data_IF_161831147351
#
_entry.id   IF_161831147351
#
_cell.length_a   1.000
_cell.length_b   1.000
_cell.length_c   1.000
_cell.angle_alpha   90.00
_cell.angle_beta   90.00
_cell.angle_gamma   90.00
#
_symmetry.space_group_name_H-M   'P 1'
#
loop_
_entity.id
_entity.type
_entity.pdbx_description
1 polymer ?
#
# COMPACT_ATOMS: atom_id res chain seq x y z
N UNK A 1 -20.15 -5.49 -11.54
CA UNK A 1 -19.58 -6.50 -12.39
C UNK A 1 -18.21 -6.59 -12.45
N UNK A 2 -17.54 -7.40 -12.24
CA UNK A 2 -15.70 -7.74 -12.02
C UNK A 2 -15.41 -7.71 -13.31
N UNK A 3 -14.67 -6.92 -14.12
CA UNK A 3 -14.06 -6.59 -15.49
C UNK A 3 -12.67 -7.40 -15.32
N UNK A 4 -13.12 -8.40 -16.15
CA UNK A 4 -11.92 -10.08 -16.11
C UNK A 4 -10.72 -9.38 -16.99
N UNK A 5 -9.77 -9.13 -16.16
CA UNK A 5 -8.50 -9.07 -16.79
C UNK A 5 -7.50 -10.15 -17.20
N UNK A 6 -6.97 -10.32 -18.25
CA UNK A 6 -6.50 -11.54 -19.01
C UNK A 6 -5.18 -11.20 -18.46
N UNK A 7 -4.55 -12.66 -18.13
CA UNK A 7 -2.98 -12.55 -17.93
C UNK A 7 -2.17 -12.31 -18.47
N UNK A 8 -1.35 -11.28 -18.07
CA UNK A 8 -0.35 -10.59 -19.18
C UNK A 8 0.82 -11.60 -19.93
N UNK A 9 1.02 -10.89 -21.39
CA UNK A 9 1.32 -11.38 -22.55
C UNK A 9 2.55 -11.07 -22.35
N UNK A 10 4.05 -12.30 -21.96
CA UNK A 10 5.27 -11.85 -21.64
C UNK A 10 6.12 -11.95 -22.37
N UNK A 11 7.30 -11.49 -22.41
CA UNK A 11 7.84 -10.02 -21.56
C UNK A 11 7.12 -9.58 -21.99
N UNK A 12 7.16 -8.20 -20.68
CA UNK A 12 6.21 -7.09 -20.46
C UNK A 12 7.45 -6.45 -21.37
N UNK A 13 6.71 -4.93 -22.38
CA UNK A 13 7.54 -4.16 -22.66
C UNK A 13 6.97 -3.02 -23.02
N UNK A 14 7.66 -1.59 -22.65
CA UNK A 14 7.57 -0.33 -22.74
C UNK A 14 6.13 0.07 -21.35
N UNK A 15 5.47 1.03 -21.44
CA UNK A 15 4.58 1.48 -20.64
C UNK A 15 5.18 2.46 -20.47
N UNK A 16 4.90 3.40 -18.68
CA UNK A 16 5.39 4.68 -18.59
C UNK A 16 5.58 4.11 -17.21
N UNK A 17 6.77 4.99 -16.39
CA UNK A 17 7.29 5.07 -15.22
C UNK A 17 7.32 6.55 -14.56
N UNK A 18 7.24 6.31 -13.38
CA UNK A 18 7.39 7.58 -12.38
C UNK A 18 8.21 7.48 -11.65
N UNK A 19 8.98 8.91 -11.19
CA UNK A 19 9.65 8.76 -10.28
C UNK A 19 9.27 9.77 -8.95
N UNK A 20 10.08 8.55 -7.62
CA UNK A 20 9.70 9.52 -6.47
C UNK A 20 11.28 10.07 -6.09
N UNK A 21 11.56 11.43 -5.82
CA UNK A 21 12.73 11.40 -5.37
C UNK A 21 13.12 12.50 -4.14
N UNK A 22 12.33 11.63 -3.50
CA UNK A 22 11.75 12.27 -1.67
C UNK A 22 11.42 13.99 -1.49
N UNK A 23 11.05 14.34 -2.35
CA UNK A 23 10.70 15.85 -2.09
C UNK A 23 9.79 15.94 -1.18
N UNK A 24 8.33 14.81 -1.44
CA UNK A 24 7.44 14.99 -1.12
C UNK A 24 7.35 13.98 -0.09
N UNK A 25 7.01 13.75 1.43
CA UNK A 25 6.50 12.10 1.72
C UNK A 25 5.04 11.61 1.47
N UNK A 26 5.03 10.39 1.45
CA UNK A 26 3.96 9.68 1.31
C UNK A 26 3.93 8.82 2.71
N UNK A 27 2.36 8.89 2.32
CA UNK A 27 1.81 8.06 4.03
C UNK A 27 1.39 6.95 4.10
N UNK A 28 1.09 6.23 5.28
CA UNK A 28 1.25 4.78 5.57
C UNK A 28 0.40 4.99 6.99
N UNK A 29 -0.86 4.81 6.83
CA UNK A 29 -1.74 4.51 8.11
C UNK A 29 -1.51 3.08 8.27
N UNK A 30 -0.84 2.71 9.55
CA UNK A 30 -0.37 1.12 9.82
C UNK A 30 -1.55 0.75 11.38
N UNK A 31 -1.46 -0.25 11.60
CA UNK A 31 -1.54 -0.68 13.29
C UNK A 31 -0.22 -1.05 13.94
N UNK A 32 0.72 -0.17 14.52
CA UNK A 32 1.40 -0.36 15.17
C UNK A 32 2.34 -2.10 16.03
N UNK A 33 3.15 -2.98 15.75
CA UNK A 33 3.98 -3.64 16.40
C UNK A 33 4.83 -3.99 16.50
N UNK A 34 5.41 -4.25 17.26
CA UNK A 34 7.17 -4.54 17.27
C UNK A 34 7.95 -5.16 16.28
N UNK A 35 7.13 -6.23 15.82
CA UNK A 35 7.52 -6.87 14.19
C UNK A 35 6.98 -5.95 13.00
N UNK A 36 6.07 -5.33 13.58
CA UNK A 36 5.84 -4.32 11.64
C UNK A 36 6.02 -2.84 12.52
N UNK A 37 6.70 -2.12 12.14
CA UNK A 37 7.06 -0.71 12.15
C UNK A 37 6.51 -0.25 10.75
N UNK A 38 6.45 0.93 10.70
CA UNK A 38 5.75 1.67 9.27
C UNK A 38 6.33 1.93 8.22
N UNK A 39 7.61 1.30 8.33
CA UNK A 39 8.82 1.18 7.09
C UNK A 39 8.26 -0.52 6.54
N UNK A 40 8.15 -1.33 7.32
CA UNK A 40 7.95 -2.66 7.27
C UNK A 40 7.66 -3.45 5.52
N UNK A 41 8.25 -4.26 5.04
CA UNK A 41 7.33 -4.95 3.79
C UNK A 41 6.76 -6.33 4.47
N UNK A 42 5.56 -6.32 3.86
CA UNK A 42 5.05 -6.96 3.82
C UNK A 42 5.47 -8.58 3.45
N UNK A 43 5.92 -9.57 3.99
CA UNK A 43 6.83 -10.63 3.16
C UNK A 43 5.35 -11.86 2.73
N UNK A 44 4.63 -11.74 3.71
CA UNK A 44 3.43 -13.25 3.85
C UNK A 44 2.17 -11.97 2.84
N UNK A 45 1.99 -13.44 1.47
CA UNK A 45 1.06 -12.90 0.63
C UNK A 45 0.77 -13.89 -0.11
N UNK A 46 0.35 -13.72 -1.51
CA UNK A 46 -0.61 -12.57 -1.83
C UNK A 46 -1.81 -12.23 -1.33
N UNK A 47 -2.00 -11.16 -0.86
CA UNK A 47 -3.03 -10.44 -0.32
C UNK A 47 -3.55 -9.53 -0.88
N UNK A 48 -2.72 -8.48 -1.26
CA UNK A 48 -3.24 -7.19 -1.80
C UNK A 48 -3.14 -6.94 -3.25
N UNK A 49 -3.62 -5.93 -4.21
CA UNK A 49 -3.87 -6.15 -5.60
C UNK A 49 -2.57 -6.05 -6.13
N UNK A 50 -1.61 -5.48 -5.26
CA UNK A 50 -0.54 -5.43 -6.62
C UNK A 50 0.59 -5.98 -5.46
N UNK A 51 0.29 -7.26 -4.69
CA UNK A 51 1.25 -7.94 -4.07
C UNK A 51 1.83 -8.89 -5.20
N UNK A 52 3.52 -9.03 -5.38
CA UNK A 52 4.33 -9.66 -6.32
C UNK A 52 5.11 -11.14 -5.86
N UNK A 53 4.13 -11.43 -4.90
CA UNK A 53 4.33 -12.78 -4.06
C UNK A 53 4.47 -13.79 -4.78
N UNK A 54 4.85 -14.77 -4.69
CA UNK A 54 4.99 -16.29 -5.72
C UNK A 54 3.46 -17.29 -5.33
N UNK A 55 2.90 -17.51 -3.51
CA UNK A 55 2.62 -18.30 -3.66
C UNK A 55 1.19 -17.78 -4.14
N UNK A 56 0.16 -19.16 -4.26
CA UNK A 56 -1.01 -19.04 -5.17
C UNK A 56 -2.03 -17.89 -4.38
N UNK A 57 -2.99 -17.21 -4.97
CA UNK A 57 -3.31 -16.46 -4.42
C UNK A 57 -4.63 -17.36 -3.06
N UNK A 58 -5.24 -18.43 -3.30
CA UNK A 58 -5.73 -19.45 -2.48
C UNK A 58 -5.25 -19.60 -1.64
N UNK A 59 -4.00 -19.64 -1.78
CA UNK A 59 -3.08 -20.28 -0.33
C UNK A 59 -1.81 -19.28 -0.06
N UNK A 60 -2.26 -18.14 0.67
CA UNK A 60 -1.08 -16.74 0.84
C UNK A 60 -0.08 -17.42 2.36
N UNK A 61 0.86 -17.33 1.76
CA UNK A 61 2.04 -18.29 2.48
C UNK A 61 3.21 -17.13 2.77
N UNK A 62 4.17 -17.29 3.64
CA UNK A 62 5.92 -16.60 3.40
C UNK A 62 6.24 -16.86 2.40
N UNK A 63 6.86 -15.52 1.23
CA UNK A 63 7.02 -15.84 0.39
C UNK A 63 8.51 -16.54 0.22
N UNK A 64 8.41 -17.56 -0.28
CA UNK A 64 9.89 -17.96 0.07
C UNK A 64 11.59 -17.64 -1.42
N UNK A 65 10.41 -16.52 -2.31
CA UNK A 65 11.72 -15.87 -2.85
C UNK A 65 12.15 -14.15 -1.74
N UNK A 66 11.62 -14.22 -0.83
CA UNK A 66 11.62 -13.05 0.18
C UNK A 66 10.78 -12.13 -0.21
N UNK A 67 9.92 -11.94 -1.61
CA UNK A 67 9.54 -10.69 -1.97
C UNK A 67 8.50 -10.09 -1.15
N UNK A 68 8.37 -9.13 -1.44
CA UNK A 68 7.80 -8.24 0.07
C UNK A 68 7.04 -6.79 -0.83
N UNK A 69 6.32 -6.53 0.07
CA UNK A 69 5.65 -5.52 -0.20
C UNK A 69 5.36 -4.34 0.70
N UNK A 70 5.18 -2.70 0.46
CA UNK A 70 4.87 -1.85 1.22
C UNK A 70 3.53 -1.20 0.24
N UNK A 71 2.64 -0.57 0.90
CA UNK A 71 1.51 0.15 0.48
C UNK A 71 1.56 1.62 1.26
N UNK A 72 1.30 2.45 0.18
CA UNK A 72 2.01 4.03 0.55
C UNK A 72 0.86 5.15 -0.34
N UNK A 73 0.93 5.77 0.27
CA UNK A 73 -0.71 6.72 -0.39
C UNK A 73 0.08 8.39 -0.54
N UNK A 74 -0.60 9.08 -1.72
CA UNK A 74 -0.09 10.82 -0.82
C UNK A 74 -0.43 11.92 -0.27
N UNK A 75 -1.64 11.03 0.60
CA UNK A 75 -2.02 12.16 1.57
C UNK A 75 -2.95 10.52 2.58
N UNK A 76 -2.76 11.62 3.73
CA UNK A 76 -3.48 11.09 5.09
C UNK A 76 -5.42 10.40 4.93
N UNK A 77 -6.10 10.86 3.69
CA UNK A 77 -7.00 11.07 3.25
C UNK A 77 -7.43 9.69 2.16
N UNK A 78 -6.28 9.41 1.64
CA UNK A 78 -6.22 8.21 1.10
C UNK A 78 -5.37 7.33 1.66
N UNK A 79 -4.24 7.59 2.60
CA UNK A 79 -3.62 6.01 3.28
C UNK A 79 -4.97 5.36 4.11
N UNK A 80 -5.89 6.64 4.91
CA UNK A 80 -6.68 5.91 5.37
C UNK A 80 -8.06 5.34 5.23
N UNK A 81 -8.44 5.99 3.64
CA UNK A 81 -8.98 5.30 3.11
C UNK A 81 -8.96 3.90 2.56
N UNK A 82 -7.47 3.62 2.36
CA UNK A 82 -6.96 2.25 1.70
C UNK A 82 -7.56 1.19 3.29
N UNK A 83 -7.44 1.85 4.12
CA UNK A 83 -7.09 1.34 5.71
C UNK A 83 -8.78 0.69 6.24
N UNK A 84 -9.43 2.05 5.98
CA UNK A 84 -10.94 1.49 6.83
C UNK A 84 -11.98 1.95 5.69
N UNK A 85 -11.68 2.06 4.08
CA UNK A 85 -12.73 2.38 3.62
C UNK A 85 -13.36 1.26 3.02
N UNK A 86 -13.00 -0.24 3.11
CA UNK A 86 -13.56 -1.36 2.61
C UNK A 86 -15.21 -1.57 3.75
N UNK A 87 -14.61 -1.15 4.94
CA UNK A 87 -15.61 -1.40 5.98
C UNK A 87 -16.41 -0.02 6.41
N UNK A 88 -15.75 0.83 5.67
CA UNK A 88 -16.75 2.18 5.86
C UNK A 88 -16.76 2.72 8.01
N UNK A 89 -16.00 1.95 8.25
CA UNK A 89 -15.57 2.39 9.86
C UNK A 89 -13.95 2.25 10.14
N UNK A 90 -13.67 2.82 11.02
CA UNK A 90 -12.53 3.32 11.89
C UNK A 90 -12.32 3.53 12.96
N UNK A 91 -12.39 1.94 13.60
CA UNK A 91 -12.00 1.78 15.09
C UNK A 91 -9.99 2.20 15.73
N UNK A 92 -10.01 3.10 16.41
CA UNK A 92 -9.00 4.07 15.86
C UNK A 92 -8.44 3.32 17.36
N UNK A 93 -7.63 2.07 17.55
CA UNK A 93 -6.80 2.38 19.27
C UNK A 93 -5.56 3.17 19.11
N UNK A 94 -4.90 3.15 20.35
CA UNK A 94 -3.77 3.82 20.95
C UNK A 94 -2.49 3.14 19.45
N UNK A 95 -2.90 2.25 18.89
CA UNK A 95 -1.68 1.74 18.39
C UNK A 95 -1.50 1.85 16.58
N UNK A 96 -3.10 2.32 16.71
CA UNK A 96 -3.33 3.07 15.22
C UNK A 96 -2.11 4.09 15.33
N UNK A 97 -1.51 4.57 13.94
CA UNK A 97 -0.23 5.45 13.71
C UNK A 97 -0.71 5.90 12.05
N UNK A 98 -0.39 7.19 11.62
CA UNK A 98 0.11 7.63 10.59
C UNK A 98 1.71 7.61 10.20
N UNK A 99 2.76 7.40 9.67
CA UNK A 99 3.56 7.91 8.97
C UNK A 99 3.48 8.59 7.61
N UNK A 100 4.51 9.57 7.64
CA UNK A 100 5.34 10.12 6.38
C UNK A 100 6.41 9.47 6.43
N UNK A 101 6.63 9.10 5.21
CA UNK A 101 7.83 8.05 4.53
C UNK A 101 8.28 8.69 2.99
N UNK A 102 9.51 8.53 3.31
CA UNK A 102 10.79 9.57 2.13
C UNK A 102 11.47 8.40 1.69
N UNK A 103 12.08 7.76 0.78
CA UNK A 103 12.65 7.16 -0.07
C UNK A 103 14.28 7.10 0.37
N UNK A 104 15.04 6.55 0.72
CA UNK A 104 16.54 6.60 1.16
C UNK A 104 17.42 7.19 -0.48
N UNK A 105 17.00 6.81 -1.24
CA UNK A 105 17.84 7.04 -2.75
C UNK A 105 16.14 8.00 -3.48
N UNK A 106 16.44 7.65 -4.79
CA UNK A 106 16.06 7.87 -5.76
C UNK A 106 15.26 6.68 -6.35
N UNK A 107 14.05 6.40 -6.23
CA UNK A 107 13.12 5.32 -6.93
C UNK A 107 12.14 5.45 -7.80
N UNK A 108 12.24 4.36 -8.89
CA UNK A 108 11.21 4.85 -10.23
C UNK A 108 10.37 3.53 -10.04
N UNK A 109 8.85 3.77 -10.68
CA UNK A 109 8.21 2.66 -10.79
C UNK A 109 7.38 2.67 -11.63
N UNK A 110 6.41 1.77 -12.46
CA UNK A 110 5.44 1.48 -13.01
C UNK A 110 4.57 2.58 -13.08
N UNK A 111 4.10 3.48 -13.61
CA UNK A 111 3.28 4.61 -13.73
C UNK A 111 1.97 3.89 -14.76
N UNK A 112 1.30 3.45 -13.64
CA UNK A 112 -0.33 2.80 -14.24
C UNK A 112 -1.02 3.33 -14.94
N UNK A 113 -1.45 5.02 -14.24
CA UNK A 113 -2.02 6.09 -14.32
C UNK A 113 -1.96 6.49 -16.12
N UNK A 114 -3.34 7.14 -16.19
CA UNK A 114 -3.63 7.48 -17.53
C UNK A 114 -3.55 6.22 -18.52
N UNK A 115 -2.83 6.13 -19.42
CA UNK A 115 -2.76 5.35 -20.59
C UNK A 115 -1.50 4.16 -20.09
N UNK A 116 -0.87 4.20 -18.84
CA UNK A 116 0.06 3.75 -18.72
C UNK A 116 0.01 2.06 -18.55
N UNK A 117 -1.07 2.00 -17.97
CA UNK A 117 -1.70 0.16 -18.12
C UNK A 117 -1.89 -0.40 -19.64
N UNK A 118 -2.04 0.64 -19.95
CA UNK A 118 -2.90 0.01 -21.37
C UNK A 118 -1.46 0.07 -22.70
N UNK A 119 -0.63 0.89 -21.64
CA UNK A 119 1.06 1.02 -22.76
C UNK A 119 1.85 -0.36 -22.10
N UNK A 120 1.19 -1.73 -21.23
CA UNK A 120 2.10 -2.93 -21.68
C UNK A 120 0.94 -3.74 -21.93
N UNK A 121 -0.10 -3.26 -22.37
CA UNK A 121 -1.21 -4.64 -22.96
C UNK A 121 -2.20 -4.69 -21.39
N UNK A 122 -2.37 -4.09 -20.27
CA UNK A 122 -3.29 -4.20 -19.14
C UNK A 122 -4.49 -3.27 -19.82
N UNK A 123 -5.39 -3.28 -19.11
CA UNK A 123 -6.70 -2.80 -18.90
C UNK A 123 -6.56 -1.27 -18.11
N UNK A 124 -7.34 -0.36 -18.74
CA UNK A 124 -7.64 0.97 -17.90
C UNK A 124 -7.92 0.87 -16.47
N UNK A 125 -8.99 -0.48 -16.16
CA UNK A 125 -9.35 -0.94 -14.66
C UNK A 125 -8.61 -1.05 -13.89
N UNK A 126 -7.32 -1.73 -14.43
CA UNK A 126 -5.92 -1.96 -13.35
C UNK A 126 -5.34 -0.66 -12.72
N UNK A 127 -5.51 0.51 -13.20
CA UNK A 127 -5.48 1.79 -12.49
C UNK A 127 -6.04 1.78 -11.01
N UNK A 128 -8.00 1.72 -11.52
CA UNK A 128 -8.93 2.66 -10.77
C UNK A 128 -9.23 1.54 -10.33
N UNK A 129 -9.92 0.23 -11.04
CA UNK A 129 -11.19 -0.42 -10.78
C UNK A 129 -10.70 -1.56 -10.00
N UNK A 130 -11.75 -2.37 -9.62
CA UNK A 130 -12.14 -3.37 -9.09
C UNK A 130 -11.90 -4.85 -9.81
N UNK A 131 -10.93 -5.09 -10.06
CA UNK A 131 -10.45 -6.15 -10.65
C UNK A 131 -10.10 -7.54 -10.01
N UNK A 132 -10.61 -9.10 -10.14
CA UNK A 132 -10.21 -9.90 -9.66
C UNK A 132 -8.57 -9.51 -8.50
N UNK A 133 -8.38 -9.57 -7.59
CA UNK A 133 -6.92 -9.37 -6.90
C UNK A 133 -6.04 -10.55 -7.49
N UNK A 134 -6.53 -11.59 -8.04
CA UNK A 134 -5.19 -12.78 -8.31
C UNK A 134 -4.60 -12.33 -9.85
N UNK A 135 -5.91 -11.77 -10.66
CA UNK A 135 -5.73 -11.04 -11.76
C UNK A 135 -4.46 -9.77 -11.88
N UNK A 136 -4.85 -8.88 -10.94
CA UNK A 136 -3.46 -7.77 -10.20
C UNK A 136 -2.68 -8.35 -10.14
N UNK A 137 -2.54 -9.34 -9.17
CA UNK A 137 -1.45 -10.00 -8.74
C UNK A 137 -0.54 -10.52 -9.13
N UNK A 138 -1.01 -11.71 -10.16
CA UNK A 138 -0.11 -11.79 -11.76
C UNK A 138 0.43 -10.58 -12.51
N UNK A 139 -0.77 -9.60 -12.41
CA UNK A 139 0.51 -8.43 -13.12
C UNK A 139 1.37 -7.93 -12.61
N UNK A 140 1.24 -7.93 -11.36
CA UNK A 140 2.39 -6.96 -10.40
C UNK A 140 3.53 -8.03 -10.47
N UNK A 141 3.18 -9.35 -10.47
CA UNK A 141 4.33 -10.83 -10.35
C UNK A 141 4.72 -10.48 -11.83
N UNK A 142 4.47 -10.06 -13.29
CA UNK A 142 5.03 -9.37 -14.23
C UNK A 142 5.73 -8.92 -14.29
N UNK A 143 5.45 -7.29 -13.87
CA UNK A 143 5.57 -6.20 -14.04
C UNK A 143 7.55 -6.36 -12.54
N UNK A 144 7.05 -6.87 -11.80
CA UNK A 144 8.05 -7.00 -10.35
C UNK A 144 9.66 -7.92 -11.63
N UNK A 145 9.11 -8.42 -11.99
CA UNK A 145 10.16 -9.54 -13.14
C UNK A 145 10.66 -9.09 -14.23
N UNK A 146 9.66 -8.50 -15.12
CA UNK A 146 10.05 -7.91 -16.50
C UNK A 146 10.40 -6.16 -17.05
N UNK A 147 10.25 -5.50 -15.55
CA UNK A 147 10.41 -4.49 -15.70
C UNK A 147 10.29 -3.27 -16.80
N UNK A 148 8.83 -3.63 -17.35
CA UNK A 148 8.49 -3.09 -18.65
C UNK A 148 9.16 -1.28 -19.60
N UNK A 149 9.07 -0.45 -18.42
CA UNK A 149 9.35 1.00 -18.70
C UNK A 149 10.46 1.50 -18.23
N UNK A 150 11.43 0.49 -17.46
CA UNK A 150 12.38 0.85 -16.95
C UNK A 150 13.51 -0.60 -16.13
N UNK A 151 14.64 -0.91 -16.12
CA UNK A 151 15.29 -1.53 -15.76
C UNK A 151 15.40 -1.81 -13.76
N UNK A 152 15.24 0.06 -13.19
CA UNK A 152 15.00 0.20 -11.84
C UNK A 152 13.61 0.33 -11.50
N UNK A 153 12.49 -0.12 -12.50
CA UNK A 153 11.23 -0.57 -11.94
C UNK A 153 11.28 -1.24 -10.54
N UNK A 154 10.51 -0.93 -9.50
CA UNK A 154 10.58 -1.21 -8.07
C UNK A 154 9.11 -1.68 -7.23
N UNK A 155 8.35 -1.47 -7.69
CA UNK A 155 6.62 -1.27 -7.59
C UNK A 155 5.63 -0.36 -8.48
N UNK A 156 4.57 -0.29 -8.42
CA UNK A 156 3.93 0.62 -9.25
C UNK A 156 2.78 1.45 -8.47
N UNK A 157 2.58 2.42 -9.25
CA UNK A 157 1.80 3.69 -9.13
C UNK A 157 0.38 3.51 -9.69
N UNK A 158 -0.52 3.61 -9.25
CA UNK A 158 -1.79 3.48 -9.22
C UNK A 158 -3.17 4.72 -8.44
N UNK A 159 -4.39 4.67 -8.75
CA UNK A 159 -5.43 5.02 -8.54
C UNK A 159 -5.69 4.31 -7.23
N UNK A 160 -6.06 4.90 -5.97
CA UNK A 160 -6.65 4.82 -5.41
C UNK A 160 -8.26 4.45 -5.78
N UNK A 161 -8.98 3.44 -5.10
CA UNK A 161 -10.46 3.08 -5.50
C UNK A 161 -11.24 3.83 -4.45
N UNK A 162 -10.83 3.68 -2.86
CA UNK A 162 -11.50 4.35 -2.32
C UNK A 162 -11.88 5.77 -1.98
N UNK A 163 -10.88 6.61 -2.41
CA UNK A 163 -10.31 8.00 -2.26
C UNK A 163 -10.25 8.97 -3.59
N UNK A 164 -9.60 8.09 -4.81
CA UNK A 164 -9.58 8.37 -6.07
C UNK A 164 -8.15 9.33 -5.40
N UNK A 165 -7.30 9.36 -4.72
CA UNK A 165 -5.99 9.77 -4.85
C UNK A 165 -4.71 9.01 -5.51
N UNK A 166 -3.67 9.03 -5.01
CA UNK A 166 -2.78 8.05 -5.46
C UNK A 166 -1.95 7.47 -4.93
N UNK A 167 -1.75 6.05 -4.89
CA UNK A 167 -1.70 5.35 -4.39
C UNK A 167 0.12 4.71 -5.22
N UNK A 168 1.14 3.92 -4.17
CA UNK A 168 2.38 3.48 -4.24
C UNK A 168 2.02 1.81 -3.32
N UNK A 169 2.15 0.79 -4.50
CA UNK A 169 2.72 -0.41 -4.22
C UNK A 169 4.27 -0.55 -4.24
N UNK A 170 5.00 -0.46 -3.32
CA UNK A 170 6.37 -0.49 -3.38
C UNK A 170 7.16 -1.63 -2.92
N UNK A 171 7.83 -2.21 -3.56
CA UNK A 171 8.33 -3.91 -3.63
C UNK A 171 9.77 -4.24 -2.70
N UNK A 172 9.95 -5.43 -2.27
CA UNK A 172 11.62 -5.78 -2.10
C UNK A 172 12.90 -4.80 -2.61
N UNK A 173 12.81 -5.35 -3.99
CA UNK A 173 13.61 -4.22 -5.07
C UNK A 173 13.41 -2.36 -4.82
N UNK A 174 12.83 -1.96 -3.60
CA UNK A 174 12.88 -0.88 -3.43
C UNK A 174 13.48 -0.08 -2.61
N UNK A 175 14.81 0.81 -2.79
CA UNK A 175 15.52 1.09 -1.97
C UNK A 175 15.27 1.57 -0.34
N UNK A 176 16.07 1.50 1.17
CA UNK A 176 15.57 1.74 2.02
C UNK A 176 14.21 2.74 2.01
N UNK A 177 12.97 2.91 3.32
CA UNK A 177 12.26 4.00 3.08
C UNK A 177 12.40 4.20 4.73
N UNK A 178 12.18 5.33 4.61
CA UNK A 178 12.39 5.63 6.41
C UNK A 178 11.58 6.72 6.54
N UNK A 179 11.56 6.61 8.15
CA UNK A 179 10.33 7.98 8.75
C UNK A 179 10.63 9.40 7.95
N UNK A 180 10.34 10.46 7.29
CA UNK A 180 10.36 11.43 7.65
C UNK A 180 10.66 12.14 8.24
N UNK A 181 11.74 13.62 8.57
CA UNK A 181 11.86 14.07 9.83
C UNK A 181 11.81 15.80 9.38
N UNK A 182 11.35 16.63 10.47
CA UNK A 182 11.17 17.79 10.06
C UNK A 182 11.59 18.56 11.42
N UNK A 183 12.11 19.13 11.87
CA UNK A 183 13.36 20.05 12.87
C UNK A 183 13.53 18.80 13.34
N UNK A 184 14.21 17.50 13.57
CA UNK A 184 14.72 16.33 13.78
C UNK A 184 13.55 15.87 14.62
N UNK A 185 11.94 15.74 14.02
CA UNK A 185 11.25 14.81 14.88
C UNK A 185 10.81 14.21 13.81
N UNK A 186 10.79 12.98 13.90
CA UNK A 186 10.29 11.87 12.99
C UNK A 186 8.74 11.83 12.95
N UNK A 187 8.34 12.07 11.75
CA UNK A 187 6.60 12.12 11.08
C UNK A 187 5.60 11.22 10.96
N UNK A 188 6.15 10.63 12.77
CA UNK A 188 4.97 9.53 12.64
C UNK A 188 4.56 9.65 14.54
N UNK A 189 2.78 9.20 13.88
CA UNK A 189 1.93 10.21 15.03
C UNK A 189 0.81 9.00 14.75
N UNK A 190 0.45 8.64 16.23
CA UNK A 190 -0.49 8.16 16.80
C UNK A 190 -1.80 9.28 16.45
N UNK A 191 -2.89 8.17 15.59
CA UNK A 191 -4.26 8.72 15.08
C UNK A 191 -4.83 9.23 16.46
N UNK A 192 -4.72 8.40 17.50
CA UNK A 192 -5.88 9.02 18.54
C UNK A 192 -5.28 10.34 19.11
N UNK A 193 -4.13 10.79 18.76
CA UNK A 193 -3.59 12.14 19.55
C UNK A 193 -4.76 13.11 18.49
N UNK A 194 -5.03 13.98 19.89
CA UNK A 194 -6.29 14.59 19.40
C UNK A 194 -6.12 15.70 18.36
N UNK A 195 -5.57 16.43 18.05
CA UNK A 195 -4.88 17.34 16.84
C UNK A 195 -5.11 15.96 15.20
N UNK A 196 -4.95 14.76 15.45
CA UNK A 196 -4.47 14.25 14.11
C UNK A 196 -5.89 13.41 14.18
N UNK A 197 -6.88 12.92 15.01
CA UNK A 197 -8.13 12.49 14.86
C UNK A 197 -9.11 13.47 14.64
N UNK A 198 -8.91 14.82 14.91
CA UNK A 198 -9.68 15.70 14.30
C UNK A 198 -9.12 16.18 12.75
N UNK A 199 -8.09 15.46 12.06
CA UNK A 199 -7.93 15.43 10.86
C UNK A 199 -7.93 14.90 10.47
N UNK A 200 -7.98 13.43 11.14
CA UNK A 200 -8.33 12.00 10.26
C UNK A 200 -10.38 12.08 10.27
N UNK A 201 -11.10 12.68 11.30
CA UNK A 201 -12.23 13.16 11.14
C UNK A 201 -12.72 13.79 9.36
N UNK A 202 -12.37 14.76 9.88
CA UNK A 202 -11.91 16.02 8.21
C UNK A 202 -11.97 15.01 7.22
N UNK A 203 -11.21 13.94 7.53
CA UNK A 203 -10.72 13.70 5.60
C UNK A 203 -11.66 12.52 5.33
N UNK A 204 -12.12 11.83 6.31
CA UNK A 204 -12.73 10.41 6.13
C UNK A 204 -14.13 9.90 6.26
N UNK A 205 -14.85 11.40 6.98
CA UNK A 205 -16.06 11.73 6.88
C UNK A 205 -16.75 11.72 5.84
N UNK A 206 -16.46 12.74 5.07
CA UNK A 206 -16.69 13.09 3.53
C UNK A 206 -17.12 11.76 2.57
N UNK A 207 -15.62 10.65 3.22
CA UNK A 207 -15.83 9.56 2.41
C UNK A 207 -17.01 8.57 3.01
N UNK A 208 -17.31 8.95 3.61
CA UNK A 208 -18.70 7.67 4.31
C UNK A 208 -18.11 7.16 5.44
N UNK A 209 -16.84 6.96 5.96
CA UNK A 209 -16.32 6.05 6.82
C UNK A 209 -16.37 7.02 8.10
N UNK A 210 -17.25 6.14 9.28
CA UNK A 210 -17.47 6.25 10.58
C UNK A 210 -16.25 6.41 11.01
N UNK A 211 -15.98 7.33 12.38
CA UNK A 211 -14.78 6.60 13.21
C UNK A 211 -14.93 7.03 14.68
N UNK A 212 -14.21 5.99 15.60
CA UNK A 212 -14.56 5.46 16.70
C UNK A 212 -13.47 5.05 17.42
N UNK A 213 -12.94 6.14 18.49
CA UNK A 213 -12.01 5.68 19.02
C UNK A 213 -12.31 4.51 19.73
N UNK A 214 -11.39 3.47 20.29
CA UNK A 214 -11.81 2.36 21.06
C UNK A 214 -10.04 2.14 21.70
N UNK A 215 -10.39 1.20 22.88
CA UNK A 215 -9.69 0.30 24.17
C UNK A 215 -8.89 0.00 23.06
N UNK A 216 -7.48 -0.26 23.33
CA UNK A 216 -6.53 -1.86 23.15
C UNK A 216 -7.64 -2.87 23.26
N UNK A 217 -8.11 -3.24 24.04
CA UNK A 217 -8.80 -4.55 24.55
C UNK A 217 -9.61 -4.70 23.96
N UNK A 218 -10.77 -3.41 23.10
CA UNK A 218 -11.53 -3.66 21.82
C UNK A 218 -11.49 -3.71 20.76
N UNK A 219 -9.90 -3.81 20.52
CA UNK A 219 -9.32 -3.64 19.06
C UNK A 219 -8.97 -5.39 18.84
N UNK A 220 -9.41 -5.77 18.11
CA UNK A 220 -9.40 -6.87 17.47
C UNK A 220 -7.79 -7.51 17.41
N UNK A 221 -7.04 -6.78 16.58
CA UNK A 221 -5.16 -6.57 16.43
C UNK A 221 -4.68 -6.31 17.57
N UNK A 222 -4.78 -5.67 18.26
CA UNK A 222 -4.50 -5.79 19.59
C UNK A 222 -4.38 -7.11 20.55
N UNK A 223 -6.03 -7.41 20.47
CA UNK A 223 -5.75 -8.49 21.25
C UNK A 223 -5.45 -10.05 20.78
N UNK A 224 -5.57 -10.10 19.09
CA UNK A 224 -4.92 -11.39 18.83
C UNK A 224 -3.92 -11.27 18.32
N UNK A 225 -2.86 -10.14 18.88
CA UNK A 225 -0.94 -10.05 18.83
C UNK A 225 -0.61 -10.61 20.35
N UNK A 226 -1.70 -11.14 21.36
CA UNK A 226 -1.11 -11.50 22.78
C UNK A 226 -0.88 -13.33 22.52
N UNK A 227 -1.47 -13.58 21.23
CA UNK A 227 -1.92 -15.24 21.44
C UNK A 227 -1.16 -15.86 20.62
N UNK A 228 0.29 -14.94 19.41
CA UNK A 228 1.18 -16.10 18.32
C UNK A 228 2.14 -16.26 18.78
N UNK A 229 2.28 -16.48 20.24
CA UNK A 229 3.81 -17.43 20.50
C UNK A 229 3.80 -18.77 19.50
N UNK A 230 3.85 -18.78 18.34
CA UNK A 230 4.36 -20.22 17.82
C UNK A 230 4.84 -20.08 16.62
N UNK A 231 5.99 -21.06 17.36
CA UNK A 231 7.72 -21.63 16.46
C UNK A 231 7.23 -21.56 15.09
#
# INVERSE_FOLDING_TARGET
MVTHLAAPERPLSGGRWWRWDGRRPWFRVYHARPDRPATARRRFGPIERFDPHTPPFTDPAECPDGRSVIYLSDSLRTAAAEVFGAHRLAQVCPRYRVAALVPGDELIVQNLRGSGAMMIGGLPMMNVGDIARHETQAWARAIHEDRPAHPRVCGVRYTSAHAGGVSLALWDTAPEIHIASVDGRAQDFALADPPLYVRLLIVVVPLRIEVRAISSDECVRCVGSVGTGRA
#
